data_IF_839879906839
#
_entry.id   IF_839879906839
#
_cell.length_a   1.000
_cell.length_b   1.000
_cell.length_c   1.000
_cell.angle_alpha   90.00
_cell.angle_beta   90.00
_cell.angle_gamma   90.00
#
_symmetry.space_group_name_H-M   'P 1'
#
loop_
_entity.id
_entity.type
_entity.pdbx_description
1 polymer ?
#
# COMPACT_ATOMS: atom_id res chain seq x y z
N UNK A 1 2.81 12.80 9.78
CA UNK A 1 1.92 13.19 8.13
C UNK A 1 1.08 12.20 7.67
N UNK A 2 -0.06 11.87 8.36
CA UNK A 2 -0.55 10.20 7.76
C UNK A 2 -1.38 10.11 6.60
N UNK A 3 -1.48 9.28 6.11
CA UNK A 3 -1.77 7.89 5.22
C UNK A 3 -3.13 7.49 6.23
N UNK A 4 -4.01 7.33 5.35
CA UNK A 4 -5.31 6.87 5.32
C UNK A 4 -5.96 5.28 4.48
N UNK A 5 -6.28 4.37 5.01
CA UNK A 5 -6.91 3.24 4.56
C UNK A 5 -7.44 3.89 3.09
N UNK A 6 -8.46 4.96 3.45
CA UNK A 6 -9.19 5.03 1.92
C UNK A 6 -8.88 6.03 1.44
N UNK A 7 -6.99 6.53 1.49
CA UNK A 7 -5.97 6.90 0.15
C UNK A 7 -5.52 5.90 -0.01
N UNK A 8 -5.04 4.81 0.12
CA UNK A 8 -4.55 3.49 -0.17
C UNK A 8 -5.45 3.35 -0.85
N UNK A 9 -6.42 2.80 -0.53
CA UNK A 9 -8.16 2.00 -1.61
C UNK A 9 -8.10 2.88 -2.42
N UNK A 10 -8.14 4.29 -2.66
CA UNK A 10 -8.34 5.06 -3.54
C UNK A 10 -7.38 5.46 -4.69
N UNK A 11 -5.95 5.23 -4.70
CA UNK A 11 -5.10 5.23 -5.48
C UNK A 11 -5.24 4.21 -5.83
N UNK A 12 -4.88 2.64 -5.01
CA UNK A 12 -5.31 1.53 -6.07
C UNK A 12 -6.47 1.50 -7.16
N UNK A 13 -7.66 1.75 -6.71
CA UNK A 13 -8.25 2.21 -7.47
C UNK A 13 -8.22 2.95 -9.00
N UNK A 14 -8.30 3.78 -8.51
CA UNK A 14 -7.79 5.12 -9.78
C UNK A 14 -6.24 5.26 -10.40
N UNK A 15 -5.19 4.90 -9.85
CA UNK A 15 -3.79 4.67 -10.77
C UNK A 15 -3.59 3.75 -10.67
N UNK A 16 -4.23 2.56 -10.77
CA UNK A 16 -3.79 1.04 -10.31
C UNK A 16 -4.84 0.19 -11.66
N UNK A 17 -5.96 0.86 -11.12
CA UNK A 17 -7.30 0.33 -12.13
C UNK A 17 -8.17 -0.76 -12.04
N UNK A 18 -8.12 -0.97 -10.57
CA UNK A 18 -8.87 -2.24 -9.81
C UNK A 18 -10.00 -1.49 -9.50
N UNK A 19 -10.86 -2.56 -10.10
CA UNK A 19 -12.16 -1.82 -9.99
C UNK A 19 -13.15 -2.95 -8.45
N UNK A 20 -12.68 -4.04 -8.13
CA UNK A 20 -12.62 -5.06 -7.26
C UNK A 20 -13.06 -4.05 -5.74
N UNK A 21 -13.89 -4.59 -5.19
CA UNK A 21 -14.40 -4.24 -3.43
C UNK A 21 -13.29 -5.05 -2.81
N UNK A 22 -11.84 -3.76 -2.50
CA UNK A 22 -10.81 -4.01 -1.83
C UNK A 22 -11.22 -3.51 -0.66
N UNK A 23 -10.87 -4.23 0.56
CA UNK A 23 -11.33 -4.15 1.86
C UNK A 23 -9.91 -3.81 2.77
N UNK A 24 -9.61 -3.69 3.33
CA UNK A 24 -8.50 -3.25 4.81
C UNK A 24 -7.73 -4.23 4.84
N UNK A 25 -8.09 -5.98 4.56
CA UNK A 25 -7.90 -6.88 4.92
C UNK A 25 -7.95 -7.71 3.62
N UNK A 26 -8.09 -7.11 2.63
CA UNK A 26 -7.78 -8.27 0.98
C UNK A 26 -6.34 -8.21 1.28
N UNK A 27 -5.91 -9.51 0.43
CA UNK A 27 -4.87 -9.90 -0.01
C UNK A 27 -4.57 -9.09 -1.34
N UNK A 28 -3.69 -8.13 -1.22
CA UNK A 28 -3.59 -7.49 -2.81
C UNK A 28 -2.13 -8.33 -3.48
N UNK A 29 -1.38 -8.65 -2.88
CA UNK A 29 -0.03 -9.08 -3.28
C UNK A 29 -0.37 -10.78 -3.56
N UNK A 30 -0.53 -11.65 -2.13
CA UNK A 30 -0.88 -12.52 -2.56
C UNK A 30 -1.88 -13.21 -2.97
N UNK A 31 -3.09 -11.91 -3.24
CA UNK A 31 -4.04 -12.42 -3.72
C UNK A 31 -3.98 -11.98 -5.55
N UNK A 32 -2.86 -11.91 -5.97
CA UNK A 32 -2.46 -11.62 -7.57
C UNK A 32 -3.30 -10.19 -8.18
N UNK A 33 -3.46 -9.23 -6.75
CA UNK A 33 -4.67 -8.11 -7.48
C UNK A 33 -3.66 -7.03 -7.54
N UNK A 34 -2.02 -7.12 -7.13
CA UNK A 34 -0.86 -5.98 -7.32
C UNK A 34 0.15 -6.34 -8.16
N UNK A 35 0.84 -6.44 -8.78
CA UNK A 35 1.72 -7.24 -9.50
C UNK A 35 3.43 -6.11 -8.65
N UNK A 36 4.32 -6.68 -8.97
CA UNK A 36 5.67 -5.98 -8.47
C UNK A 36 5.83 -4.71 -9.24
N UNK A 37 5.51 -4.75 -10.45
CA UNK A 37 5.18 -2.76 -11.07
C UNK A 37 4.40 -1.82 -9.95
N UNK A 38 3.31 -2.38 -9.63
CA UNK A 38 2.18 -1.35 -9.21
C UNK A 38 2.81 -1.05 -7.71
N UNK A 39 3.74 -2.43 -7.01
CA UNK A 39 4.41 -2.24 -5.58
C UNK A 39 5.42 -1.17 -5.55
N UNK A 40 5.69 -0.86 -6.43
CA UNK A 40 7.12 0.44 -6.52
C UNK A 40 5.82 1.70 -6.97
N UNK A 41 5.28 2.08 -8.13
CA UNK A 41 4.43 3.03 -7.68
C UNK A 41 3.96 3.03 -5.92
N UNK A 42 2.95 2.16 -5.29
CA UNK A 42 2.55 2.36 -4.19
C UNK A 42 3.42 2.59 -3.14
N UNK A 43 4.61 2.48 -2.81
CA UNK A 43 5.64 2.89 -2.45
C UNK A 43 6.21 4.08 -2.62
N UNK A 44 6.21 4.62 -3.93
CA UNK A 44 6.30 5.80 -4.11
C UNK A 44 5.36 6.51 -3.64
N UNK A 45 3.98 6.26 -4.00
CA UNK A 45 2.57 7.31 -2.93
C UNK A 45 3.03 7.37 -1.45
N UNK A 46 2.98 6.14 -0.94
CA UNK A 46 3.38 5.94 0.18
C UNK A 46 4.58 7.29 0.76
N UNK A 47 5.58 7.01 0.03
CA UNK A 47 6.90 7.97 0.55
C UNK A 47 6.36 9.77 0.03
N UNK A 48 6.09 9.82 -0.72
CA UNK A 48 5.22 11.10 -1.33
C UNK A 48 4.31 12.00 0.08
N UNK A 49 3.36 10.95 -0.13
CA UNK A 49 2.37 11.48 1.07
C UNK A 49 2.35 11.52 2.13
N UNK A 50 2.98 10.73 2.77
CA UNK A 50 3.57 10.30 4.04
C UNK A 50 4.58 11.16 4.73
N UNK A 51 5.80 11.31 3.44
CA UNK A 51 6.94 12.35 4.15
C UNK A 51 7.75 11.03 4.55
N UNK A 52 7.84 9.82 4.06
CA UNK A 52 8.67 8.70 4.88
C UNK A 52 9.32 8.11 3.82
N UNK A 53 10.46 7.42 4.08
CA UNK A 53 11.32 6.40 3.16
C UNK A 53 10.87 5.21 3.57
N UNK A 54 10.75 4.19 2.57
CA UNK A 54 10.26 2.90 2.62
C UNK A 54 11.89 1.97 2.37
N UNK A 55 12.31 1.58 3.28
CA UNK A 55 13.23 0.56 3.06
C UNK A 55 13.10 -0.64 1.80
N UNK A 56 13.80 -0.60 0.88
CA UNK A 56 13.67 -2.13 0.31
C UNK A 56 13.34 -3.46 1.47
N UNK A 57 14.36 -3.84 2.32
CA UNK A 57 13.93 -4.34 3.33
C UNK A 57 12.41 -4.91 4.49
N UNK A 58 12.27 -3.93 3.62
CA UNK A 58 10.71 -3.91 4.63
C UNK A 58 9.45 -4.07 3.69
N UNK A 59 9.91 -4.06 2.15
CA UNK A 59 8.87 -4.26 1.56
C UNK A 59 9.12 -5.58 1.65
N UNK A 60 7.69 -6.47 2.05
CA UNK A 60 7.52 -8.07 2.44
C UNK A 60 6.17 -7.84 2.37
N UNK A 61 6.09 -9.22 2.09
CA UNK A 61 4.50 -9.41 2.50
C UNK A 61 3.55 -9.15 3.46
N UNK A 62 4.13 -9.61 4.41
CA UNK A 62 3.79 -8.86 6.28
C UNK A 62 3.80 -7.53 6.20
N UNK A 63 4.28 -6.57 5.41
CA UNK A 63 4.08 -4.90 5.55
C UNK A 63 3.44 -4.64 4.43
N UNK A 64 3.00 -5.39 3.36
CA UNK A 64 2.71 -4.69 2.39
C UNK A 64 1.34 -5.37 1.48
N UNK A 65 1.15 -6.94 2.24
CA UNK A 65 0.03 -7.45 1.40
C UNK A 65 -1.51 -7.15 1.76
N UNK A 66 -1.81 -6.38 2.64
CA UNK A 66 -2.97 -5.90 2.84
C UNK A 66 -3.27 -4.40 3.23
N UNK A 67 -3.94 -3.47 2.74
CA UNK A 67 -4.45 -2.04 3.29
C UNK A 67 -3.95 -1.78 4.84
N UNK A 68 -4.23 -2.37 5.39
CA UNK A 68 -4.06 -2.49 6.38
C UNK A 68 -3.04 -2.72 7.33
N UNK A 69 -2.09 -3.64 6.38
CA UNK A 69 -0.32 -4.08 7.17
C UNK A 69 0.28 -2.63 6.30
N UNK A 70 -0.17 -1.56 5.16
CA UNK A 70 0.50 -1.09 4.99
C UNK A 70 0.31 0.23 6.01
N UNK A 71 -0.70 0.59 6.57
CA UNK A 71 -1.34 1.41 7.12
C UNK A 71 -0.31 1.19 8.79
N UNK A 72 -0.48 0.79 9.16
CA UNK A 72 0.11 0.02 10.29
C UNK A 72 1.83 0.45 10.33
N UNK A 73 2.26 -0.30 8.93
CA UNK A 73 3.72 -0.16 8.69
C UNK A 73 4.16 1.50 8.74
N UNK A 74 3.47 1.63 7.83
CA UNK A 74 3.35 3.87 7.55
C UNK A 74 3.24 4.60 9.09
N UNK A 75 2.32 4.21 9.49
CA UNK A 75 2.41 4.72 11.24
C UNK A 75 3.45 4.45 12.01
N UNK A 76 4.42 3.14 12.12
CA UNK A 76 5.36 2.22 12.90
C UNK A 76 6.64 3.60 12.49
N UNK A 77 6.20 3.79 11.24
CA UNK A 77 7.69 5.13 11.23
C UNK A 77 7.44 6.92 11.35
N UNK A 78 6.37 7.03 11.73
CA UNK A 78 5.75 8.21 12.45
C UNK A 78 6.37 8.81 13.78
#
# INVERSE_FOLDING_TARGET
MSISQDDLANFIRTDLGIEDPIDAETELFSGGLLDSVSMVSLITFIEEKAGVTVQPSDVTLENFDTIASIEAYVRSLD
#
